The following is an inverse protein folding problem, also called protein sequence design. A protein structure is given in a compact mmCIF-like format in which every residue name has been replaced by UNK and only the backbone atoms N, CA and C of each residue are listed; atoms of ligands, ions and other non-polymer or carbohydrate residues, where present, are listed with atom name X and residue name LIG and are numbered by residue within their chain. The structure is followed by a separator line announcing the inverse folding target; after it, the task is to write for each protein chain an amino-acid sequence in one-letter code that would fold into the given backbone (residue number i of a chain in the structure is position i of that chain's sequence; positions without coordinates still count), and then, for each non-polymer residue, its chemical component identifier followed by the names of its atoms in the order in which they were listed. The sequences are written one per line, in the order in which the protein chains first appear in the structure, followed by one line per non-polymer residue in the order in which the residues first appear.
data_IF_715507393781
#
_entry.id   IF_715507393781
#
_cell.length_a   1.000
_cell.length_b   1.000
_cell.length_c   1.000
_cell.angle_alpha   90.00
_cell.angle_beta   90.00
_cell.angle_gamma   90.00
#
_symmetry.space_group_name_H-M   'P 1'
#
loop_
_entity.id
_entity.type
_entity.pdbx_description
1 polymer ?
#
# COMPACT_ATOMS: atom_id res chain seq x y z
N UNK A 1 -31.77 -1.30 -56.97
CA UNK A 1 -32.61 -0.49 -56.60
C UNK A 1 -32.66 0.36 -55.82
N UNK A 2 -32.01 1.77 -55.75
CA UNK A 2 -32.56 2.67 -54.67
C UNK A 2 -33.75 3.11 -54.43
N UNK A 3 -33.71 3.53 -52.78
CA UNK A 3 -34.65 4.56 -52.12
C UNK A 3 -34.61 4.20 -50.98
N UNK A 4 -34.13 5.24 -49.95
CA UNK A 4 -33.89 6.66 -50.03
C UNK A 4 -34.94 6.81 -49.58
N UNK A 5 -35.14 7.86 -47.96
CA UNK A 5 -35.55 8.90 -47.53
C UNK A 5 -35.10 9.27 -46.21
N UNK A 6 -35.21 9.87 -45.13
CA UNK A 6 -34.94 11.26 -45.59
C UNK A 6 -34.29 12.25 -44.49
N UNK A 7 -33.28 12.82 -44.33
CA UNK A 7 -32.53 13.87 -43.21
C UNK A 7 -33.46 14.39 -42.79
N UNK A 8 -32.97 14.70 -41.31
CA UNK A 8 -33.23 16.22 -40.71
C UNK A 8 -32.04 16.10 -39.95
N UNK A 9 -30.93 17.65 -40.17
CA UNK A 9 -29.94 18.17 -39.67
C UNK A 9 -30.22 18.83 -38.84
N UNK A 10 -28.92 18.66 -37.84
CA UNK A 10 -28.81 19.26 -36.63
C UNK A 10 -27.39 19.38 -37.02
N UNK A 11 -26.73 20.98 -36.45
CA UNK A 11 -25.07 20.63 -37.33
C UNK A 11 -24.84 21.97 -36.03
N UNK A 12 -23.59 21.94 -35.10
CA UNK A 12 -23.01 22.36 -33.89
C UNK A 12 -21.71 21.97 -33.43
N UNK A 13 -20.90 22.02 -34.17
CA UNK A 13 -18.90 22.21 -34.08
C UNK A 13 -18.46 21.31 -33.38
N UNK A 14 -17.82 20.57 -33.83
CA UNK A 14 -16.25 20.39 -33.27
C UNK A 14 -15.25 20.83 -32.02
N UNK A 15 -15.15 20.05 -31.41
CA UNK A 15 -13.42 20.01 -31.46
C UNK A 15 -12.63 18.16 -30.58
N UNK A 16 -12.03 17.25 -31.59
CA UNK A 16 -11.59 16.74 -31.49
C UNK A 16 -11.54 15.67 -31.47
N UNK A 17 -11.26 14.24 -32.49
CA UNK A 17 -11.40 13.06 -32.50
C UNK A 17 -10.28 12.41 -31.88
N UNK A 18 -10.48 11.21 -31.13
CA UNK A 18 -11.08 9.86 -31.64
C UNK A 18 -10.47 9.17 -30.48
N UNK A 19 -10.90 8.03 -30.49
CA UNK A 19 -12.01 6.65 -31.17
C UNK A 19 -12.62 5.85 -30.13
N UNK A 20 -13.95 4.98 -30.67
CA UNK A 20 -14.00 3.83 -29.70
C UNK A 20 -13.09 2.62 -30.17
N UNK A 21 -13.10 1.60 -29.20
CA UNK A 21 -12.90 0.15 -29.54
C UNK A 21 -13.02 -0.53 -28.18
N UNK A 22 -13.96 -0.81 -27.78
CA UNK A 22 -13.70 -2.27 -26.43
C UNK A 22 -13.06 -3.85 -27.54
N UNK A 23 -12.68 -4.22 -26.87
CA UNK A 23 -12.29 -5.81 -26.28
C UNK A 23 -11.68 -6.19 -25.25
N UNK A 24 -12.04 -6.58 -24.59
CA UNK A 24 -11.60 -7.14 -22.75
C UNK A 24 -10.23 -8.09 -23.42
N UNK A 25 -9.20 -7.73 -23.43
CA UNK A 25 -7.66 -8.57 -22.73
C UNK A 25 -6.56 -8.28 -22.53
N UNK A 26 -5.99 -8.03 -21.19
CA UNK A 26 -5.06 -8.25 -20.77
C UNK A 26 -3.96 -6.38 -20.70
N UNK A 27 -3.48 -6.29 -19.70
CA UNK A 27 -2.42 -5.32 -19.06
C UNK A 27 -2.39 -3.97 -20.08
N UNK A 28 -3.15 -2.84 -19.87
CA UNK A 28 -2.75 -1.60 -19.14
C UNK A 28 -3.61 -0.83 -18.09
N UNK A 29 -3.29 -1.22 -16.92
CA UNK A 29 -4.20 0.59 -16.07
C UNK A 29 -3.30 1.93 -16.51
N UNK A 30 -4.10 2.58 -17.13
CA UNK A 30 -3.37 3.90 -17.79
C UNK A 30 -3.54 5.00 -15.80
N UNK A 31 -2.57 4.63 -15.58
CA UNK A 31 -2.55 5.72 -14.33
C UNK A 31 -1.86 7.27 -15.03
N UNK A 32 -3.17 7.87 -15.09
CA UNK A 32 -1.97 9.55 -15.33
C UNK A 32 -1.87 10.02 -13.99
N UNK A 33 -0.68 10.17 -13.52
CA UNK A 33 -0.78 11.35 -12.76
C UNK A 33 -0.72 12.86 -12.62
N UNK A 34 -2.02 12.94 -12.24
CA UNK A 34 -2.87 14.35 -12.87
C UNK A 34 -2.28 15.40 -11.51
N UNK A 35 -1.94 16.10 -12.15
CA UNK A 35 -1.18 17.38 -11.54
C UNK A 35 -2.83 18.41 -10.55
N UNK A 36 -2.02 18.23 -9.20
CA UNK A 36 -2.52 19.35 -8.26
C UNK A 36 -3.53 20.18 -8.39
N UNK A 37 -4.67 20.31 -8.66
CA UNK A 37 -5.70 21.44 -8.85
C UNK A 37 -5.95 21.58 -7.67
N UNK A 38 -5.48 23.14 -7.38
CA UNK A 38 -5.49 23.89 -5.71
C UNK A 38 -6.78 23.63 -4.56
N UNK A 39 -8.03 23.54 -6.02
CA UNK A 39 -9.55 23.49 -5.53
C UNK A 39 -10.05 22.35 -5.67
N UNK A 40 -9.42 21.17 -5.91
CA UNK A 40 -9.98 19.41 -5.71
C UNK A 40 -9.07 18.40 -4.87
N UNK A 41 -8.03 18.75 -4.58
CA UNK A 41 -7.05 18.04 -4.02
C UNK A 41 -6.54 18.11 -2.66
N UNK A 42 -6.79 16.91 -1.61
CA UNK A 42 -6.96 16.67 -0.42
C UNK A 42 -5.45 17.27 0.07
N UNK A 43 -4.88 18.20 1.20
CA UNK A 43 -3.68 18.45 1.60
C UNK A 43 -2.96 17.40 1.76
N UNK A 44 -1.82 16.80 1.91
CA UNK A 44 -1.21 16.17 2.27
C UNK A 44 -0.10 16.53 3.69
N UNK A 45 -0.32 15.77 4.61
CA UNK A 45 0.75 16.28 5.67
C UNK A 45 1.30 14.91 5.79
N UNK A 46 2.67 14.68 6.05
CA UNK A 46 3.01 13.32 6.48
C UNK A 46 3.87 13.83 8.29
N UNK A 47 3.01 13.30 9.51
CA UNK A 47 4.17 13.20 10.53
C UNK A 47 4.95 12.46 11.01
N UNK A 48 5.26 11.63 9.88
CA UNK A 48 6.01 10.52 10.08
C UNK A 48 7.56 10.64 9.42
N UNK A 49 8.60 10.09 9.95
CA UNK A 49 9.69 9.69 9.29
C UNK A 49 10.06 8.92 7.72
N UNK A 50 9.27 8.17 8.08
CA UNK A 50 8.14 7.34 6.32
C UNK A 50 8.10 7.89 5.21
N UNK A 51 9.27 8.00 4.39
CA UNK A 51 8.85 8.39 2.69
C UNK A 51 7.54 8.16 2.55
N UNK A 52 7.23 8.92 1.86
CA UNK A 52 5.78 8.56 1.48
C UNK A 52 5.49 9.49 -0.07
N UNK A 53 4.60 9.21 -0.42
CA UNK A 53 3.80 9.94 -1.72
C UNK A 53 2.46 9.55 -2.14
N UNK A 54 1.81 10.66 -2.17
CA UNK A 54 -0.08 10.75 -2.46
C UNK A 54 0.36 10.80 -3.61
N UNK A 55 -0.56 9.23 -4.39
CA UNK A 55 -1.19 8.93 -5.53
C UNK A 55 -2.33 9.21 -5.97
N UNK A 56 -3.13 9.75 -7.24
CA UNK A 56 -4.06 9.84 -7.70
C UNK A 56 -4.10 8.76 -9.13
N UNK A 57 -5.36 8.22 -9.04
CA UNK A 57 -5.69 7.14 -9.97
C UNK A 57 -7.10 6.66 -10.42
N UNK A 58 -7.72 6.22 -11.39
CA UNK A 58 -9.25 6.40 -11.90
C UNK A 58 -8.96 4.56 -12.11
N UNK A 59 -10.16 4.17 -11.21
CA UNK A 59 -10.17 2.28 -11.60
C UNK A 59 -11.71 2.17 -11.83
N UNK A 60 -12.21 1.36 -12.77
CA UNK A 60 -13.37 1.07 -12.93
C UNK A 60 -14.15 2.72 -12.75
N UNK A 61 -13.80 3.83 -13.38
CA UNK A 61 -14.95 4.98 -13.57
C UNK A 61 -14.91 5.58 -12.32
N UNK A 62 -14.19 4.98 -11.21
CA UNK A 62 -13.95 5.72 -9.73
C UNK A 62 -12.68 6.57 -9.60
N UNK A 63 -12.56 7.48 -8.77
CA UNK A 63 -11.25 8.14 -8.27
C UNK A 63 -11.01 7.82 -6.98
N UNK A 64 -9.26 7.43 -7.25
CA UNK A 64 -8.56 7.08 -5.70
C UNK A 64 -7.78 7.92 -5.31
N UNK A 65 -7.66 8.17 -4.15
CA UNK A 65 -6.39 8.57 -3.51
C UNK A 65 -5.69 7.34 -3.26
N UNK A 66 -3.88 7.23 -3.65
CA UNK A 66 -3.49 6.08 -2.75
C UNK A 66 -2.51 6.48 -2.74
N UNK A 67 -2.08 6.37 -1.13
CA UNK A 67 -1.06 6.72 -0.73
C UNK A 67 0.07 5.73 -0.26
N UNK A 68 1.26 6.01 -0.15
CA UNK A 68 2.30 4.39 -0.66
C UNK A 68 3.39 5.11 0.54
N UNK A 69 3.71 4.23 1.43
CA UNK A 69 4.99 4.88 2.46
C UNK A 69 5.97 3.57 2.59
N UNK A 70 6.91 3.62 2.81
CA UNK A 70 8.21 2.70 2.61
C UNK A 70 8.67 2.66 4.17
N UNK A 71 8.90 1.74 5.09
CA UNK A 71 9.71 1.45 6.70
C UNK A 71 10.93 0.49 6.23
N UNK A 72 11.91 1.04 6.36
CA UNK A 72 13.33 -0.25 6.23
C UNK A 72 14.00 -0.32 7.86
N UNK A 73 14.32 -1.40 7.48
CA UNK A 73 14.44 -2.04 8.78
C UNK A 73 15.81 -2.47 8.69
N UNK A 74 16.81 -2.52 9.72
CA UNK A 74 17.96 -3.89 9.48
C UNK A 74 17.90 -5.22 10.26
N UNK A 75 18.24 -6.49 9.60
CA UNK A 75 18.14 -7.36 10.34
C UNK A 75 19.38 -8.11 11.08
N UNK A 76 18.63 -7.69 12.45
CA UNK A 76 19.57 -8.40 13.38
C UNK A 76 19.89 -9.71 13.22
N UNK A 77 21.30 -10.77 14.03
CA UNK A 77 21.79 -11.83 13.56
C UNK A 77 20.54 -12.62 14.09
N UNK A 78 20.09 -12.63 15.32
CA UNK A 78 18.80 -13.20 15.62
C UNK A 78 17.30 -13.15 15.04
N UNK A 79 17.06 -12.35 14.03
CA UNK A 79 16.37 -11.72 13.16
C UNK A 79 15.07 -11.08 13.76
N UNK A 80 15.56 -10.04 14.88
CA UNK A 80 14.74 -9.26 15.07
C UNK A 80 15.24 -7.76 14.39
N UNK A 81 14.38 -6.94 14.14
CA UNK A 81 14.22 -5.33 13.42
C UNK A 81 14.42 -4.63 14.20
N UNK A 82 15.41 -3.96 13.59
CA UNK A 82 15.85 -2.62 14.45
C UNK A 82 15.39 -1.36 13.04
N UNK A 83 14.62 -0.57 13.03
CA UNK A 83 14.62 0.37 12.14
C UNK A 83 15.74 0.99 12.27
N UNK A 84 16.19 0.94 10.59
CA UNK A 84 16.87 1.44 9.56
C UNK A 84 17.67 3.45 10.04
N UNK A 85 18.69 3.61 10.33
CA UNK A 85 18.29 4.83 10.42
C UNK A 85 18.34 6.03 8.71
N UNK A 86 18.85 5.45 7.75
CA UNK A 86 18.41 5.75 5.80
C UNK A 86 16.97 4.86 6.02
N UNK A 87 16.24 5.67 5.55
CA UNK A 87 14.98 4.78 5.12
C UNK A 87 15.05 4.67 3.57
N UNK A 88 15.19 3.46 3.03
CA UNK A 88 14.53 3.70 1.69
C UNK A 88 13.56 4.83 1.04
N UNK A 89 13.73 5.94 0.52
CA UNK A 89 12.83 6.48 -0.52
C UNK A 89 12.07 5.80 -1.30
N UNK A 90 10.97 7.00 -1.73
CA UNK A 90 9.80 6.42 -2.30
C UNK A 90 9.82 7.43 -3.88
N UNK A 91 9.62 6.55 -4.83
CA UNK A 91 9.60 7.66 -5.84
C UNK A 91 8.42 9.00 -5.96
N UNK A 92 9.04 9.99 -6.29
CA UNK A 92 8.17 10.62 -6.19
C UNK A 92 6.94 10.89 -8.18
N UNK A 93 5.78 11.91 -7.26
CA UNK A 93 5.00 11.63 -7.56
C UNK A 93 4.66 12.13 -8.91
N UNK A 94 5.76 12.88 -9.16
CA UNK A 94 6.08 14.12 -10.49
C UNK A 94 7.51 13.45 -11.14
N UNK A 95 8.15 12.29 -10.45
CA UNK A 95 9.43 11.81 -10.87
C UNK A 95 9.34 11.15 -11.87
N UNK A 96 10.40 11.90 -13.19
CA UNK A 96 10.62 11.08 -14.43
C UNK A 96 10.98 9.89 -14.49
N UNK A 97 10.56 8.40 -14.59
CA UNK A 97 11.70 7.30 -14.20
C UNK A 97 11.81 6.61 -16.05
N UNK A 98 12.72 6.26 -16.52
CA UNK A 98 13.15 6.28 -17.85
C UNK A 98 12.40 4.56 -17.98
N UNK A 99 12.92 3.86 -16.96
CA UNK A 99 12.49 2.75 -17.37
C UNK A 99 11.88 2.15 -15.42
N UNK A 100 10.76 1.87 -15.46
CA UNK A 100 9.75 1.81 -14.35
C UNK A 100 9.87 0.75 -14.00
N UNK A 101 10.45 -0.90 -14.61
CA UNK A 101 11.13 -1.87 -14.01
C UNK A 101 12.15 -2.00 -13.26
N UNK A 102 13.33 -1.12 -13.30
CA UNK A 102 14.22 -0.78 -13.78
C UNK A 102 14.51 -0.87 -11.73
N UNK A 103 15.63 -1.85 -11.26
CA UNK A 103 15.77 -2.05 -9.94
C UNK A 103 17.33 -1.06 -9.82
N UNK A 104 16.13 0.21 -8.89
CA UNK A 104 17.39 1.02 -8.02
C UNK A 104 17.39 0.78 -6.20
N UNK A 105 18.25 2.08 -5.77
CA UNK A 105 17.97 2.01 -4.62
C UNK A 105 16.91 2.43 -4.00
N UNK A 106 15.98 2.84 -4.62
CA UNK A 106 14.49 2.90 -4.29
C UNK A 106 13.11 1.63 -4.78
N UNK A 107 14.26 0.88 -5.09
CA UNK A 107 13.32 -0.35 -5.69
C UNK A 107 13.09 -0.19 -7.06
N UNK A 108 11.89 -0.66 -7.59
CA UNK A 108 10.97 -0.40 -8.78
C UNK A 108 9.86 0.34 -8.39
N UNK A 109 9.96 1.93 -9.84
CA UNK A 109 8.86 2.76 -9.75
C UNK A 109 7.31 2.00 -9.79
N UNK A 110 7.88 0.90 -10.91
CA UNK A 110 6.23 0.78 -10.85
C UNK A 110 5.70 -0.01 -9.77
N UNK A 111 6.50 -0.71 -8.23
CA UNK A 111 5.84 -1.45 -7.62
C UNK A 111 5.38 -0.01 -6.44
N UNK A 112 5.51 0.79 -6.97
CA UNK A 112 5.27 2.31 -5.82
C UNK A 112 4.51 3.03 -6.80
N UNK A 113 4.16 2.95 -8.27
CA UNK A 113 2.83 3.98 -8.86
C UNK A 113 1.72 2.87 -9.16
N UNK A 114 1.03 2.72 -7.94
CA UNK A 114 0.10 1.57 -7.98
C UNK A 114 -1.01 2.35 -7.46
N UNK A 115 -2.25 2.17 -7.55
CA UNK A 115 -3.39 2.23 -7.01
C UNK A 115 -4.15 1.35 -6.01
N UNK A 116 -3.54 0.34 -5.94
CA UNK A 116 -4.11 -0.91 -5.12
C UNK A 116 -3.48 -2.13 -5.24
N UNK A 117 -3.12 -2.59 -4.46
CA UNK A 117 -2.60 -4.10 -3.94
C UNK A 117 -3.87 -5.08 -3.99
N UNK A 118 -3.85 -6.29 -4.40
CA UNK A 118 -4.68 -6.93 -3.71
C UNK A 118 -4.56 -7.87 -2.49
N UNK A 119 -3.30 -8.41 -1.89
CA UNK A 119 -2.59 -8.86 -1.71
C UNK A 119 -0.81 -8.25 -0.82
N UNK A 120 -0.58 -9.19 -0.10
CA UNK A 120 0.99 -8.79 -0.07
C UNK A 120 2.13 -9.79 -0.61
N UNK A 121 2.94 -9.29 -1.34
CA UNK A 121 4.05 -10.04 -2.45
C UNK A 121 5.42 -10.10 -1.30
N UNK A 122 6.49 -10.58 -1.73
CA UNK A 122 7.64 -10.92 -1.25
C UNK A 122 8.83 -11.20 -2.26
N UNK A 123 9.47 -10.56 -2.19
CA UNK A 123 10.66 -10.65 -2.86
C UNK A 123 12.17 -10.78 -1.94
N UNK A 124 13.09 -11.90 -2.34
CA UNK A 124 14.08 -12.32 -1.25
C UNK A 124 15.14 -12.36 -1.95
N UNK A 125 16.06 -12.09 -1.91
CA UNK A 125 17.84 -12.35 -2.00
C UNK A 125 18.38 -12.66 -0.57
N UNK A 126 19.13 -13.82 -1.01
CA UNK A 126 20.32 -14.02 0.21
C UNK A 126 19.54 -15.29 0.61
N UNK A 127 18.49 -15.82 0.45
CA UNK A 127 17.98 -16.92 1.37
C UNK A 127 16.55 -16.92 0.51
N UNK A 128 15.64 -17.94 1.31
CA UNK A 128 14.14 -18.78 0.58
C UNK A 128 13.38 -18.40 1.99
N UNK A 129 12.24 -17.45 1.24
CA UNK A 129 11.13 -17.68 2.16
C UNK A 129 10.17 -19.09 2.09
N UNK A 130 10.53 -19.86 3.56
CA UNK A 130 9.79 -20.78 4.12
C UNK A 130 8.36 -20.59 4.47
N UNK A 131 7.93 -20.12 5.13
CA UNK A 131 6.71 -19.55 5.58
C UNK A 131 6.04 -18.50 6.04
N UNK A 132 4.93 -17.87 5.71
CA UNK A 132 4.66 -16.97 6.37
C UNK A 132 3.37 -17.63 7.40
N UNK A 133 3.65 -17.11 9.17
CA UNK A 133 2.69 -17.47 9.98
C UNK A 133 1.52 -16.92 10.74
N UNK A 134 0.71 -16.64 10.47
CA UNK A 134 0.07 -15.68 11.29
C UNK A 134 0.28 -15.20 13.19
N UNK A 135 -0.67 -14.73 13.69
CA UNK A 135 -0.26 -14.24 14.99
C UNK A 135 -0.57 -15.57 16.22
N UNK A 136 -1.15 -16.67 15.69
CA UNK A 136 -1.67 -17.61 15.96
C UNK A 136 -0.47 -19.09 15.83
N UNK A 137 0.19 -18.71 14.85
CA UNK A 137 1.48 -19.18 14.62
C UNK A 137 1.00 -20.44 13.33
N UNK A 138 0.00 -20.43 12.66
CA UNK A 138 -0.58 -20.79 11.51
C UNK A 138 -0.03 -20.37 10.53
N UNK A 139 0.80 -21.77 9.70
CA UNK A 139 0.91 -21.33 8.29
C UNK A 139 -0.33 -20.90 7.29
N UNK A 140 0.11 -19.64 7.01
CA UNK A 140 -0.51 -19.08 5.84
C UNK A 140 -0.18 -19.71 4.32
N UNK A 141 -1.07 -20.12 3.15
CA UNK A 141 -0.85 -20.45 2.19
C UNK A 141 -0.05 -19.31 0.83
N UNK A 142 1.29 -19.62 0.20
CA UNK A 142 2.40 -19.02 -0.13
C UNK A 142 1.79 -19.30 -1.58
N UNK A 143 1.23 -18.50 -2.68
CA UNK A 143 1.96 -19.04 -4.17
C UNK A 143 2.78 -18.51 -4.89
N UNK A 144 3.44 -18.81 -5.91
CA UNK A 144 4.94 -18.82 -6.27
C UNK A 144 4.38 -17.75 -7.44
N UNK A 145 5.04 -16.71 -7.65
CA UNK A 145 4.99 -15.88 -8.36
C UNK A 145 6.04 -16.00 -9.59
N UNK A 146 6.18 -16.00 -10.85
CA UNK A 146 7.10 -16.51 -11.80
C UNK A 146 7.13 -15.98 -13.22
N UNK A 147 8.54 -15.44 -13.94
CA UNK A 147 8.53 -14.35 -14.63
C UNK A 147 7.17 -14.73 -15.63
N UNK A 148 6.94 -13.04 -16.14
CA UNK A 148 6.43 -12.62 -17.58
C UNK A 148 7.31 -12.51 -18.20
N UNK A 149 6.61 -12.07 -19.59
CA UNK A 149 7.55 -11.18 -20.87
C UNK A 149 8.02 -10.55 -20.64
N UNK A 150 7.55 -9.36 -19.67
CA UNK A 150 7.29 -7.94 -19.13
C UNK A 150 8.28 -7.69 -18.31
N UNK A 151 9.14 -9.34 -17.96
CA UNK A 151 10.33 -9.35 -16.98
C UNK A 151 9.67 -9.07 -15.04
N UNK A 152 8.51 -8.97 -15.53
CA UNK A 152 7.69 -8.68 -14.17
C UNK A 152 7.26 -10.20 -13.44
N UNK A 153 6.94 -10.57 -11.99
CA UNK A 153 6.53 -11.82 -11.61
C UNK A 153 5.15 -11.29 -10.98
N UNK A 154 4.21 -12.23 -11.27
CA UNK A 154 2.95 -12.70 -10.76
C UNK A 154 2.61 -14.43 -10.83
N UNK A 155 1.93 -14.54 -10.06
CA UNK A 155 0.77 -15.82 -9.95
C UNK A 155 0.10 -16.02 -11.55
N UNK A 156 0.45 -17.27 -11.65
CA UNK A 156 -0.13 -17.37 -13.26
C UNK A 156 -0.87 -18.48 -13.33
N UNK A 157 -1.90 -19.43 -13.94
CA UNK A 157 -2.53 -20.86 -13.76
C UNK A 157 -4.20 -20.80 -13.33
N UNK A 158 -4.29 -22.12 -12.77
CA UNK A 158 -5.46 -21.77 -11.98
C UNK A 158 -5.15 -21.38 -10.37
N UNK A 159 -3.83 -21.21 -10.54
CA UNK A 159 -3.49 -20.69 -8.80
C UNK A 159 -4.01 -19.26 -8.67
N UNK A 160 -4.06 -18.46 -9.58
CA UNK A 160 -3.97 -16.95 -10.17
C UNK A 160 -5.55 -16.58 -9.59
N UNK A 161 -5.32 -15.43 -9.03
CA UNK A 161 -6.78 -14.88 -8.28
C UNK A 161 -7.82 -13.91 -9.80
N UNK A 162 -8.48 -13.77 -10.01
CA UNK A 162 -9.35 -13.24 -10.80
C UNK A 162 -8.82 -11.51 -10.66
N UNK A 163 -8.24 -10.38 -9.42
CA UNK A 163 -8.14 -9.58 -9.29
C UNK A 163 -6.10 -10.14 -9.12
N UNK A 164 -5.11 -10.10 -9.87
CA UNK A 164 -4.13 -10.21 -9.58
C UNK A 164 -2.95 -9.23 -9.70
N UNK A 165 -1.61 -8.92 -9.34
CA UNK A 165 -1.31 -8.41 -9.57
C UNK A 165 0.47 -8.93 -10.09
N UNK A 166 1.31 -7.82 -11.06
CA UNK A 166 2.49 -8.20 -11.28
C UNK A 166 3.44 -7.27 -10.40
N UNK A 167 4.70 -8.09 -10.10
CA UNK A 167 5.48 -7.09 -9.46
C UNK A 167 7.05 -6.92 -10.18
N UNK A 168 7.66 -6.06 -10.04
CA UNK A 168 8.77 -6.10 -10.84
C UNK A 168 9.68 -6.24 -9.71
N UNK A 169 10.62 -7.92 -9.66
CA UNK A 169 10.90 -8.23 -9.11
C UNK A 169 12.34 -7.97 -8.48
N UNK A 170 12.28 -6.36 -7.55
CA UNK A 170 13.50 -5.66 -7.59
C UNK A 170 13.66 -5.94 -5.55
N UNK A 171 14.31 -6.49 -5.04
CA UNK A 171 15.14 -6.23 -3.83
C UNK A 171 16.04 -5.14 -3.72
N UNK A 172 15.62 -4.05 -3.69
CA UNK A 172 16.49 -3.12 -4.07
C UNK A 172 17.42 -2.30 -5.21
N UNK A 173 18.61 -2.63 -5.38
CA UNK A 173 19.01 -2.57 -6.57
C UNK A 173 19.13 -4.06 -7.37
N UNK A 174 19.01 -5.01 -6.92
CA UNK A 174 18.79 -6.40 -7.10
C UNK A 174 17.91 -7.16 -7.60
N UNK A 175 17.86 -7.37 -8.92
CA UNK A 175 16.76 -8.14 -9.48
C UNK A 175 16.71 -9.52 -8.91
N UNK A 176 15.74 -10.15 -8.59
CA UNK A 176 15.13 -11.60 -8.35
C UNK A 176 14.56 -12.37 -9.56
N UNK A 177 15.05 -13.49 -9.59
CA UNK A 177 13.88 -14.64 -10.20
C UNK A 177 12.62 -14.69 -10.41
N UNK A 178 12.62 -14.40 -8.83
CA UNK A 178 10.63 -15.13 -8.91
C UNK A 178 10.44 -14.40 -7.13
N UNK A 179 9.38 -14.65 -7.10
CA UNK A 179 9.03 -14.03 -5.91
C UNK A 179 7.66 -15.32 -5.06
N UNK A 180 6.91 -14.70 -4.19
CA UNK A 180 5.59 -15.02 -3.15
C UNK A 180 4.76 -14.26 -3.15
N UNK A 181 3.46 -14.29 -3.22
CA UNK A 181 2.19 -13.55 -2.24
C UNK A 181 1.80 -14.55 -1.46
N UNK A 182 1.09 -13.59 -0.43
CA UNK A 182 -0.46 -14.46 0.25
C UNK A 182 -1.46 -13.99 -0.63
N UNK A 183 -2.60 -14.86 -0.61
CA UNK A 183 -3.84 -14.76 -1.00
C UNK A 183 -4.75 -13.59 -0.23
N UNK A 184 -3.86 -13.01 0.69
CA UNK A 184 -4.75 -12.01 1.69
C UNK A 184 -3.50 -10.77 1.93
N UNK A 185 -3.34 -10.07 2.66
CA UNK A 185 -2.54 -9.20 3.54
C UNK A 185 -1.60 -10.02 4.81
N UNK A 186 -0.42 -9.30 4.70
CA UNK A 186 0.39 -9.79 5.83
C UNK A 186 -0.58 -9.64 7.04
N UNK A 187 -0.33 -10.50 7.87
CA UNK A 187 -1.01 -10.37 9.02
C UNK A 187 -0.88 -9.93 10.28
N UNK A 188 -1.37 -9.13 10.89
CA UNK A 188 -1.40 -8.24 12.12
C UNK A 188 -0.53 -9.26 13.10
N UNK A 189 0.60 -8.85 13.15
CA UNK A 189 1.52 -10.07 14.30
C UNK A 189 1.84 -11.26 13.89
N UNK A 190 1.80 -11.20 12.49
CA UNK A 190 2.56 -12.45 11.77
C UNK A 190 3.98 -12.60 11.90
N UNK A 191 4.50 -13.52 11.25
CA UNK A 191 5.99 -13.48 11.23
C UNK A 191 6.84 -14.13 9.79
N UNK A 192 7.79 -13.92 9.61
CA UNK A 192 8.08 -14.38 8.45
C UNK A 192 9.11 -15.31 8.91
N UNK A 193 9.54 -16.79 7.69
CA UNK A 193 10.22 -17.76 8.00
C UNK A 193 11.30 -18.07 6.67
N UNK A 194 12.70 -17.79 7.52
CA UNK A 194 13.67 -18.14 6.31
C UNK A 194 14.42 -19.32 6.74
N UNK A 195 14.58 -19.37 5.02
CA UNK A 195 15.84 -20.30 5.05
C UNK A 195 17.33 -19.48 4.70
N UNK A 196 18.86 -19.26 5.11
CA UNK A 196 19.45 -18.64 5.16
C UNK A 196 20.24 -19.79 3.85
N UNK A 197 20.40 -21.16 4.33
CA UNK A 197 21.16 -21.97 4.04
C UNK A 197 21.01 -23.13 4.11
N UNK A 198 20.86 -25.03 3.95
CA UNK A 198 21.05 -26.16 4.79
C UNK A 198 20.79 -25.88 5.87
N UNK A 199 21.78 -25.37 6.80
CA UNK A 199 21.02 -25.92 8.03
C UNK A 199 20.86 -24.15 8.91
N UNK A 200 20.88 -23.23 8.51
CA UNK A 200 20.55 -21.88 8.87
C UNK A 200 18.80 -21.52 9.15
N UNK A 201 18.81 -20.68 9.70
CA UNK A 201 17.13 -20.84 9.76
C UNK A 201 16.71 -19.60 10.55
N UNK A 202 15.92 -18.36 9.64
CA UNK A 202 15.71 -17.15 10.80
C UNK A 202 14.35 -16.92 10.26
N UNK A 203 13.75 -16.44 11.56
CA UNK A 203 12.44 -15.83 12.02
C UNK A 203 12.29 -14.21 11.67
N UNK A 204 11.75 -13.53 11.31
CA UNK A 204 11.53 -12.01 11.25
C UNK A 204 9.96 -12.01 11.81
N UNK A 205 9.91 -11.00 12.87
CA UNK A 205 8.31 -10.57 12.90
C UNK A 205 8.98 -9.05 12.65
N UNK A 206 7.83 -8.45 12.31
CA UNK A 206 7.25 -6.65 12.74
C UNK A 206 7.51 -6.42 14.18
N UNK A 207 8.18 -5.17 14.23
CA UNK A 207 8.03 -4.89 15.06
C UNK A 207 6.67 -4.15 16.19
N UNK A 208 6.19 -4.42 17.40
CA UNK A 208 4.89 -4.11 17.77
C UNK A 208 5.05 -3.26 19.23
N UNK A 209 4.46 -2.10 19.06
CA UNK A 209 3.07 -1.96 17.90
C UNK A 209 3.93 -1.46 16.78
N UNK A 210 3.59 -1.78 15.44
CA UNK A 210 4.32 -0.97 14.22
C UNK A 210 3.14 -0.66 13.27
N UNK A 211 1.62 0.68 13.46
CA UNK A 211 0.69 0.72 12.80
C UNK A 211 1.20 2.12 11.77
N UNK A 212 0.86 1.70 10.90
CA UNK A 212 1.39 3.12 9.48
C UNK A 212 -0.62 3.26 9.36
N UNK A 213 -0.83 4.48 9.11
CA UNK A 213 -2.18 4.67 9.14
C UNK A 213 -2.55 6.11 8.65
N UNK A 214 -3.72 6.30 8.03
CA UNK A 214 -3.81 7.58 7.25
C UNK A 214 -5.19 8.37 8.20
N UNK A 215 -4.83 9.31 8.74
CA UNK A 215 -6.40 10.70 9.27
C UNK A 215 -6.71 11.10 8.29
N UNK A 216 -7.93 10.64 7.77
CA UNK A 216 -8.88 11.36 6.62
C UNK A 216 -9.51 12.15 7.94
N UNK A 217 -9.39 14.07 7.66
CA UNK A 217 -9.99 14.97 7.77
C UNK A 217 -11.05 14.91 6.75
N UNK A 218 -12.24 14.75 6.45
CA UNK A 218 -13.46 15.00 5.69
C UNK A 218 -13.78 16.52 5.77
N UNK A 219 -14.66 17.22 4.45
CA UNK A 219 -14.74 18.18 4.92
C UNK A 219 -16.37 18.67 5.40
N UNK A 220 -16.66 17.74 6.02
CA UNK A 220 -18.06 17.20 7.12
C UNK A 220 -17.24 17.58 8.51
N UNK A 221 -15.76 17.35 8.45
CA UNK A 221 -15.22 17.51 10.04
C UNK A 221 -15.29 16.12 10.77
N UNK A 222 -15.55 15.05 10.02
CA UNK A 222 -15.13 13.22 10.30
C UNK A 222 -13.69 13.01 9.86
N UNK A 223 -13.12 12.62 11.21
CA UNK A 223 -12.06 12.51 11.84
C UNK A 223 -11.93 10.87 11.28
N UNK A 224 -11.52 9.93 10.61
CA UNK A 224 -11.18 8.89 10.46
C UNK A 224 -9.58 8.51 10.28
N UNK A 225 -9.30 7.60 11.36
CA UNK A 225 -8.27 6.34 10.78
C UNK A 225 -8.36 5.52 10.00
N UNK A 226 -6.98 5.32 9.39
CA UNK A 226 -7.54 4.27 8.31
C UNK A 226 -6.15 3.72 8.16
N UNK A 227 -6.35 2.16 8.33
CA UNK A 227 -5.31 1.28 8.38
C UNK A 227 -4.15 1.28 6.74
N UNK A 228 -3.38 1.64 6.95
CA UNK A 228 -2.18 1.28 5.36
C UNK A 228 -1.82 -0.50 5.73
N UNK A 229 -1.82 -0.82 4.78
CA UNK A 229 -1.75 -2.50 4.68
C UNK A 229 -0.46 -2.96 3.94
N UNK A 230 0.50 -3.99 4.19
CA UNK A 230 2.10 -3.91 3.72
C UNK A 230 1.59 -4.62 2.51
N UNK A 231 1.95 -4.40 1.82
CA UNK A 231 1.71 -4.32 0.14
C UNK A 231 2.36 -5.25 -0.60
N UNK A 232 3.85 -5.24 -0.17
CA UNK A 232 5.03 -5.88 -0.11
C UNK A 232 6.55 -6.16 0.52
N UNK A 233 6.92 -6.89 0.75
CA UNK A 233 8.15 -7.04 1.49
C UNK A 233 9.18 -7.68 0.34
N UNK A 234 10.18 -6.63 0.57
CA UNK A 234 11.66 -6.57 -0.56
C UNK A 234 12.57 -7.04 0.88
N UNK A 235 13.28 -8.31 0.71
CA UNK A 235 14.11 -8.73 1.90
C UNK A 235 15.66 -9.16 1.45
N UNK A 236 16.42 -8.21 1.76
CA UNK A 236 17.76 -8.47 1.02
C UNK A 236 18.33 -9.29 2.86
N UNK A 237 18.42 -10.87 2.85
CA UNK A 237 19.27 -11.37 3.62
C UNK A 237 20.82 -11.46 3.56
N UNK A 238 21.57 -10.73 2.42
CA UNK A 238 22.49 -10.91 2.50
C UNK A 238 23.17 -9.46 3.21
N UNK A 239 22.53 -8.10 2.31
CA UNK A 239 22.84 -7.43 2.92
C UNK A 239 21.92 -6.46 5.02
N UNK A 240 21.19 -7.72 5.02
CA UNK A 240 20.53 -7.90 6.46
C UNK A 240 19.85 -6.28 6.00
N UNK A 241 18.76 -6.56 5.42
CA UNK A 241 18.06 -5.23 5.01
C UNK A 241 16.43 -5.56 5.59
N UNK A 242 15.35 -5.11 5.39
CA UNK A 242 14.42 -5.50 5.27
C UNK A 242 13.36 -4.08 4.48
N UNK A 243 12.69 -4.11 3.79
CA UNK A 243 11.72 -2.79 3.15
C UNK A 243 10.42 -3.20 3.33
N UNK A 244 9.53 -2.74 3.73
CA UNK A 244 8.18 -3.01 3.61
C UNK A 244 7.33 -1.78 3.17
N UNK A 245 6.68 -2.04 2.33
CA UNK A 245 5.83 -0.94 1.34
C UNK A 245 4.61 -1.24 2.21
N UNK A 246 4.50 0.19 2.82
CA UNK A 246 2.53 -0.06 2.86
C UNK A 246 1.91 0.81 2.09
N UNK A 247 0.90 0.81 1.72
CA UNK A 247 -0.54 1.76 1.09
C UNK A 247 -2.03 1.57 1.63
N UNK A 248 -2.44 2.99 1.55
CA UNK A 248 -3.83 2.49 1.84
C UNK A 248 -4.57 3.41 0.62
N UNK A 249 -5.70 3.18 0.29
CA UNK A 249 -6.40 3.17 -1.32
C UNK A 249 -7.83 3.55 -0.50
N UNK A 250 -8.20 5.16 -1.06
CA UNK A 250 -9.02 5.85 -0.74
C UNK A 250 -10.13 6.17 -1.91
N UNK A 251 -11.54 5.65 -1.93
CA UNK A 251 -12.30 6.06 -3.20
C UNK A 251 -12.74 7.88 -2.50
N UNK A 252 -12.71 8.33 -3.34
CA UNK A 252 -12.58 9.74 -4.07
C UNK A 252 -14.40 9.91 -3.64
N UNK A 253 -15.04 9.46 -3.30
CA UNK A 253 -16.48 9.78 -3.22
C UNK A 253 -16.95 10.81 -2.33
N UNK A 254 -16.23 11.17 -0.86
CA UNK A 254 -16.70 12.22 -0.06
C UNK A 254 -15.51 12.95 0.37
N UNK A 255 -15.73 14.14 -0.08
CA UNK A 255 -14.76 15.34 -0.11
C UNK A 255 -14.10 15.38 1.18
N UNK A 256 -12.41 14.74 0.86
CA UNK A 256 -11.31 15.10 2.25
C UNK A 256 -11.11 16.40 1.92
N UNK A 257 -10.38 16.84 3.61
CA UNK A 257 -9.74 17.91 3.18
C UNK A 257 -8.61 18.21 3.73
N UNK A 258 -8.26 16.91 4.22
CA UNK A 258 -6.77 16.75 4.73
C UNK A 258 -6.31 14.99 4.78
N UNK A 259 -5.42 14.87 4.37
CA UNK A 259 -4.78 13.03 4.14
C UNK A 259 -3.69 13.28 5.04
N UNK A 260 -3.46 12.84 6.56
CA UNK A 260 -2.60 13.09 7.27
C UNK A 260 -1.83 11.03 7.48
N UNK A 261 -0.22 11.07 7.43
CA UNK A 261 0.39 10.15 7.33
C UNK A 261 0.71 10.11 9.08
N UNK A 262 0.22 9.20 9.42
CA UNK A 262 0.87 9.07 11.20
C UNK A 262 1.02 7.42 11.38
N UNK A 263 1.85 7.36 12.40
CA UNK A 263 2.42 5.92 12.91
C UNK A 263 2.19 5.75 14.65
N UNK A 264 1.78 4.37 14.70
CA UNK A 264 2.11 4.09 16.12
C UNK A 264 3.41 3.18 16.13
N UNK A 265 4.05 3.07 16.69
CA UNK A 265 4.98 3.03 17.42
C UNK A 265 5.76 2.31 18.75
N UNK A 266 6.47 1.39 18.87
CA UNK A 266 6.91 1.06 19.66
C UNK A 266 7.52 1.82 20.45
N UNK A 267 8.19 3.12 20.22
CA UNK A 267 9.04 3.79 20.86
C UNK A 267 8.26 5.06 20.72
N UNK A 268 6.94 5.20 20.80
CA UNK A 268 5.86 6.10 20.81
C UNK A 268 5.85 6.30 22.14
N UNK A 269 5.96 8.15 22.43
CA UNK A 269 5.54 9.16 23.65
C UNK A 269 4.54 9.70 24.14
N UNK A 270 4.33 9.54 25.19
CA UNK A 270 3.12 10.41 25.18
C UNK A 270 2.55 12.25 24.98
N UNK A 271 1.67 12.54 25.26
CA UNK A 271 1.92 14.56 25.15
C UNK A 271 2.52 14.75 26.03
N UNK A 272 3.35 16.30 26.19
CA UNK A 272 3.67 16.47 27.68
C UNK A 272 2.43 16.30 28.68
N UNK A 273 1.19 16.80 28.60
CA UNK A 273 -0.10 16.96 29.40
C UNK A 273 -0.49 15.71 29.43
N UNK A 274 -0.17 14.40 28.70
CA UNK A 274 -1.05 13.24 28.78
C UNK A 274 -0.62 12.35 30.07
N UNK A 275 -1.53 12.10 30.74
CA UNK A 275 -1.23 10.77 31.89
C UNK A 275 -0.84 9.26 31.06
N UNK A 276 -0.15 8.48 31.56
CA UNK A 276 0.41 7.36 30.75
C UNK A 276 -0.78 6.61 30.63
N UNK A 277 -1.31 6.32 31.64
CA UNK A 277 -2.79 5.76 31.57
C UNK A 277 -3.70 6.01 30.23
N UNK A 278 -4.04 7.31 30.13
CA UNK A 278 -4.19 8.03 28.53
C UNK A 278 -3.93 7.77 27.67
N UNK A 279 -2.30 7.61 27.48
CA UNK A 279 -1.65 7.65 26.52
C UNK A 279 -2.00 5.67 26.01
N UNK A 280 -1.94 4.60 26.84
CA UNK A 280 -1.94 3.23 26.77
C UNK A 280 -3.41 3.33 26.55
N UNK A 281 -4.41 4.19 27.14
CA UNK A 281 -6.29 3.69 26.46
C UNK A 281 -6.23 4.22 24.70
N UNK A 282 -5.82 5.42 24.51
CA UNK A 282 -5.87 6.28 23.81
C UNK A 282 -5.17 5.51 22.28
N UNK A 283 -3.78 4.62 22.62
CA UNK A 283 -3.09 3.86 21.56
C UNK A 283 -3.61 2.75 21.37
N UNK A 284 -4.16 2.02 22.28
CA UNK A 284 -5.31 1.25 22.26
C UNK A 284 -6.77 1.11 21.47
N UNK A 285 -7.15 2.81 21.48
CA UNK A 285 -8.44 2.34 20.88
C UNK A 285 -7.86 2.41 19.70
N UNK A 286 -6.91 3.27 19.25
CA UNK A 286 -6.48 3.65 17.76
C UNK A 286 -6.67 2.18 16.82
N UNK A 287 -5.88 1.31 17.54
CA UNK A 287 -5.15 -0.31 17.24
C UNK A 287 -6.45 -0.92 17.27
N UNK A 288 -7.53 -1.21 18.21
CA UNK A 288 -8.19 -1.53 18.01
C UNK A 288 -9.57 -1.17 16.91
N UNK A 289 -9.39 0.25 16.80
CA UNK A 289 -9.96 0.78 15.93
C UNK A 289 -9.40 0.75 13.99
N UNK A 290 -8.00 0.40 14.33
CA UNK A 290 -7.57 0.08 12.62
C UNK A 290 -7.76 -1.43 12.46
N UNK A 291 -7.45 -1.96 13.32
CA UNK A 291 -7.47 -3.58 13.19
C UNK A 291 -9.06 -4.17 13.03
N UNK A 292 -10.16 -3.70 13.80
CA UNK A 292 -11.55 -3.83 13.05
C UNK A 292 -11.82 -3.46 11.70
N UNK A 293 -11.22 -2.63 10.91
CA UNK A 293 -10.90 -2.33 9.81
C UNK A 293 -11.32 -3.50 8.73
N UNK A 294 -12.36 -3.92 7.98
CA UNK A 294 -12.32 -4.98 6.84
C UNK A 294 -10.83 -4.90 5.95
N UNK A 295 -10.89 -6.23 5.66
CA UNK A 295 -9.69 -5.90 4.60
C UNK A 295 -10.39 -5.61 3.08
N UNK A 296 -9.70 -4.82 2.26
CA UNK A 296 -10.63 -4.74 1.36
C UNK A 296 -10.31 -5.88 0.06
N UNK A 297 -11.62 -5.96 -0.94
CA UNK A 297 -11.62 -7.10 -1.48
C UNK A 297 -11.55 -6.37 -3.03
N UNK A 298 -12.09 -5.07 -2.90
CA UNK A 298 -12.21 -4.35 -4.29
C UNK A 298 -10.72 -3.08 -3.97
N UNK A 299 -10.47 -2.21 -4.82
CA UNK A 299 -9.68 -0.60 -4.69
C UNK A 299 -10.41 0.11 -3.73
N UNK A 300 -9.81 0.59 -2.45
CA UNK A 300 -10.63 1.22 -1.49
C UNK A 300 -10.56 0.67 -0.28
N UNK A 301 -9.91 1.34 0.92
CA UNK A 301 -10.18 0.85 2.16
C UNK A 301 -11.73 1.21 2.81
N UNK A 302 -12.69 -0.17 3.29
CA UNK A 302 -14.12 -0.23 3.74
C UNK A 302 -14.36 0.58 5.21
N UNK A 303 -13.11 0.92 5.54
CA UNK A 303 -13.19 1.74 6.77
C UNK A 303 -13.23 3.71 6.37
N UNK A 304 -12.51 3.60 5.04
CA UNK A 304 -12.48 5.33 4.63
C UNK A 304 -14.02 5.91 4.12
N UNK A 305 -14.45 6.01 5.50
CA UNK A 305 -15.88 7.07 5.07
C UNK A 305 -16.48 8.00 5.82
N UNK A 306 -16.61 9.18 5.42
CA UNK A 306 -17.10 10.27 6.40
C UNK A 306 -18.68 10.10 7.45
N UNK A 307 -19.08 8.82 7.06
CA UNK A 307 -20.56 8.04 7.49
C UNK A 307 -19.81 7.30 9.26
N UNK A 308 -18.78 7.09 9.06
CA UNK A 308 -18.13 6.25 10.37
C UNK A 308 -17.86 6.57 11.56
N UNK A 309 -18.24 5.96 12.50
CA UNK A 309 -17.82 7.03 14.08
C UNK A 309 -17.06 5.73 15.03
N UNK A 310 -15.92 6.72 14.35
CA UNK A 310 -14.60 6.46 15.57
C UNK A 310 -14.76 6.06 17.11
N UNK A 311 -13.97 5.28 17.86
CA UNK A 311 -13.85 5.21 18.59
C UNK A 311 -13.83 6.28 19.49
N UNK A 312 -14.53 7.32 20.33
CA UNK A 312 -13.99 8.93 20.69
C UNK A 312 -13.06 8.51 21.75
N UNK A 313 -12.49 7.48 22.45
CA UNK A 313 -11.37 7.38 23.03
C UNK A 313 -9.50 7.78 22.25
N UNK A 314 -10.22 7.74 20.98
CA UNK A 314 -8.93 8.17 20.11
C UNK A 314 -8.92 9.69 20.38
N UNK A 315 -9.94 10.85 20.41
CA UNK A 315 -9.63 12.11 20.26
C UNK A 315 -9.59 12.88 21.53
N UNK A 316 -10.15 12.20 22.34
CA UNK A 316 -10.86 12.83 24.19
C UNK A 316 -8.86 13.61 24.55
N UNK A 317 -9.57 15.13 24.88
CA UNK A 317 -8.10 15.33 25.29
C UNK A 317 -8.25 15.10 26.86
N UNK A 318 -7.19 14.46 28.01
CA UNK A 318 -7.33 14.61 29.13
C UNK A 318 -7.76 15.46 29.84
N UNK A 319 -8.77 15.49 30.25
CA UNK A 319 -9.72 16.47 31.34
C UNK A 319 -8.79 16.98 32.00
N UNK A 320 -8.53 18.18 32.48
CA UNK A 320 -7.29 18.80 33.26
C UNK A 320 -7.96 18.89 34.20
N UNK A 321 -7.52 18.03 35.22
CA UNK A 321 -7.24 18.23 36.62
C UNK A 321 -6.59 19.77 37.11
#
# INVERSE_FOLDING_TARGET
MIKNRLFLFFLVSILAACARTEPVTGTKTPNSAQTADDKCCAKIVNYTQHPGVLLTATIAGKDYYSYVAKLTFDILPNGELKRAEQQEETFGAEEQVADTYACTFKGAEFNQNTAWYPYTGFLVTGGKLLAVKDSAKKPMKLRKMTRLDSDAVMTQGSEARKSEYSYAPCVGKVRVESGQRLDSYFPIGGSMHFALNKRQRMNISLPKPMEPFLLLRYHSGALIPTPMRPVLFSINLTEKKLVVQYQSTIERKEPIRTIESRAINPEGEKDESETEARYQQRTKAFLDDLWSCPIPTTPGEPCASAKRIPNPLMFQATAGK
#
